data_IF_097235324981
#
_entry.id   IF_097235324981
#
_cell.length_a   1.000
_cell.length_b   1.000
_cell.length_c   1.000
_cell.angle_alpha   90.00
_cell.angle_beta   90.00
_cell.angle_gamma   90.00
#
_symmetry.space_group_name_H-M   'P 1'
#
loop_
_entity.id
_entity.type
_entity.pdbx_description
1 polymer ?
#
# COMPACT_ATOMS: atom_id res chain seq x y z
N UNK A 1 2.88 21.69 10.29
CA UNK A 1 2.00 21.82 9.28
C UNK A 1 1.63 20.24 8.84
N UNK A 2 0.51 19.87 9.62
CA UNK A 2 -0.26 18.65 9.50
C UNK A 2 -0.91 18.74 8.34
N UNK A 3 -0.17 17.52 7.36
CA UNK A 3 -0.65 16.62 6.49
C UNK A 3 -2.43 16.41 6.34
N UNK A 4 -2.85 17.08 5.38
CA UNK A 4 -4.29 16.65 5.24
C UNK A 4 -5.14 15.15 5.56
N UNK A 5 -5.72 14.69 6.31
CA UNK A 5 -6.52 13.40 6.17
C UNK A 5 -6.91 13.17 5.35
N UNK A 6 -6.45 12.05 4.36
CA UNK A 6 -6.79 11.65 3.22
C UNK A 6 -8.61 11.37 3.71
N UNK A 7 -9.54 11.55 2.89
CA UNK A 7 -11.21 11.80 3.00
C UNK A 7 -11.45 10.13 3.27
N UNK A 8 -12.59 9.98 4.13
CA UNK A 8 -12.90 8.21 4.32
C UNK A 8 -13.74 8.11 2.79
N UNK A 9 -14.03 8.76 2.15
CA UNK A 9 -14.56 8.74 0.65
C UNK A 9 -14.48 9.91 -0.12
N UNK A 10 -13.95 9.46 -1.75
CA UNK A 10 -13.67 10.58 -2.47
C UNK A 10 -15.20 11.13 -3.22
N UNK A 11 -15.17 12.72 -3.38
CA UNK A 11 -16.58 12.64 -4.15
C UNK A 11 -16.01 11.71 -5.57
N UNK A 12 -17.26 11.28 -6.13
CA UNK A 12 -17.73 10.55 -7.21
C UNK A 12 -17.12 12.06 -8.88
N UNK A 13 -16.25 11.41 -9.46
CA UNK A 13 -16.02 12.68 -10.44
C UNK A 13 -16.07 12.15 -11.69
N UNK A 14 -16.60 13.42 -12.76
CA UNK A 14 -16.06 12.53 -14.18
C UNK A 14 -14.41 12.56 -14.61
N UNK A 15 -14.15 11.67 -15.78
CA UNK A 15 -13.11 11.57 -16.44
C UNK A 15 -12.76 13.11 -16.81
N UNK A 16 -11.34 13.02 -16.37
CA UNK A 16 -10.20 14.15 -16.51
C UNK A 16 -10.37 14.59 -18.40
N UNK A 17 -10.92 13.67 -19.23
CA UNK A 17 -10.52 13.78 -20.96
C UNK A 17 -11.03 14.91 -21.35
N UNK A 18 -12.63 15.54 -20.79
CA UNK A 18 -13.21 16.57 -21.30
C UNK A 18 -12.92 17.55 -20.66
N UNK A 19 -12.80 17.89 -19.47
CA UNK A 19 -12.68 19.17 -18.45
C UNK A 19 -11.76 18.98 -17.80
N UNK A 20 -10.41 18.93 -18.63
CA UNK A 20 -9.31 19.48 -17.75
C UNK A 20 -8.11 20.48 -18.45
N UNK A 21 -7.72 21.61 -17.46
CA UNK A 21 -6.11 22.36 -17.97
C UNK A 21 -4.98 21.49 -17.16
N UNK A 22 -4.52 21.41 -18.09
CA UNK A 22 -2.85 21.07 -17.67
C UNK A 22 -1.64 21.47 -18.53
N UNK A 23 -0.48 21.01 -18.08
CA UNK A 23 0.42 20.99 -19.43
C UNK A 23 1.18 19.59 -19.53
N UNK A 24 1.15 18.83 -21.03
CA UNK A 24 2.04 17.40 -21.02
C UNK A 24 3.14 17.62 -21.53
N UNK A 25 4.14 16.61 -20.91
CA UNK A 25 5.72 16.62 -21.25
C UNK A 25 5.51 15.53 -21.54
N UNK A 26 6.22 15.13 -22.06
CA UNK A 26 6.46 13.79 -23.36
C UNK A 26 7.99 13.90 -23.51
N UNK A 27 8.69 12.99 -23.07
CA UNK A 27 9.81 12.30 -22.90
C UNK A 27 9.77 10.98 -24.01
N UNK A 28 10.95 11.19 -24.76
CA UNK A 28 10.78 10.25 -25.81
C UNK A 28 12.25 9.30 -26.04
N UNK A 29 11.93 8.31 -26.05
CA UNK A 29 13.32 7.49 -25.86
C UNK A 29 13.46 6.30 -27.38
N UNK A 30 14.71 6.27 -27.65
CA UNK A 30 14.97 5.07 -28.63
C UNK A 30 13.88 4.41 -29.54
N UNK A 31 13.33 4.22 -30.33
CA UNK A 31 12.88 3.17 -31.25
C UNK A 31 13.23 2.01 -30.74
N UNK A 32 12.30 1.06 -30.56
CA UNK A 32 12.88 -0.11 -30.04
C UNK A 32 12.46 -1.60 -31.42
N UNK A 33 12.88 -2.27 -31.54
CA UNK A 33 13.03 -3.08 -32.79
C UNK A 33 12.43 -4.50 -31.75
N UNK A 34 12.82 -4.42 -30.36
CA UNK A 34 12.53 -5.52 -29.63
C UNK A 34 10.84 -6.38 -29.89
N UNK A 35 10.66 -7.35 -29.98
CA UNK A 35 9.60 -8.31 -29.80
C UNK A 35 8.91 -8.39 -28.75
N UNK A 36 9.52 -8.21 -27.50
CA UNK A 36 8.93 -7.90 -25.98
C UNK A 36 8.78 -6.82 -25.48
N UNK A 37 8.47 -6.10 -24.70
CA UNK A 37 7.94 -4.32 -24.46
C UNK A 37 8.83 -4.36 -23.20
N UNK A 38 9.80 -3.50 -22.82
CA UNK A 38 10.78 -3.28 -21.70
C UNK A 38 10.47 -4.00 -20.41
N UNK A 39 11.49 -4.46 -19.63
CA UNK A 39 11.40 -4.82 -18.64
C UNK A 39 10.48 -3.79 -17.92
N UNK A 40 9.80 -4.28 -16.38
CA UNK A 40 8.50 -2.98 -15.94
C UNK A 40 7.42 -2.54 -16.12
N UNK A 41 7.19 -2.64 -17.79
CA UNK A 41 6.53 -2.36 -19.03
C UNK A 41 4.85 -2.46 -18.12
N UNK A 42 4.63 -3.65 -18.01
CA UNK A 42 3.27 -3.83 -16.97
C UNK A 42 3.86 -4.03 -15.33
N UNK A 43 2.73 -3.78 -14.64
CA UNK A 43 2.97 -4.38 -13.60
C UNK A 43 3.09 -5.87 -13.00
N UNK A 44 4.15 -6.25 -12.59
CA UNK A 44 4.51 -7.89 -12.06
C UNK A 44 3.25 -9.16 -12.22
N UNK A 45 2.15 -8.47 -11.92
CA UNK A 45 0.67 -8.74 -11.29
C UNK A 45 -0.14 -8.58 -12.62
N UNK A 46 0.06 -8.32 -13.17
CA UNK A 46 -0.52 -7.78 -14.94
C UNK A 46 0.32 -8.56 -15.99
N UNK A 47 1.48 -8.39 -15.62
CA UNK A 47 2.12 -9.04 -16.76
C UNK A 47 1.57 -11.04 -17.26
N UNK A 48 1.09 -11.65 -16.43
CA UNK A 48 0.31 -12.81 -16.85
C UNK A 48 -1.67 -12.76 -16.81
N UNK A 49 -1.79 -11.62 -16.95
CA UNK A 49 -2.99 -11.08 -17.04
C UNK A 49 -3.23 -11.46 -18.53
N UNK A 50 -4.27 -11.83 -18.70
CA UNK A 50 -5.25 -12.01 -20.48
C UNK A 50 -4.98 -10.29 -20.93
N UNK A 51 -4.83 -9.28 -20.46
CA UNK A 51 -4.39 -8.21 -20.64
C UNK A 51 -3.26 -7.81 -21.08
N UNK A 52 -1.96 -8.53 -20.34
CA UNK A 52 -0.72 -8.58 -20.80
C UNK A 52 -0.52 -8.88 -22.04
N UNK A 53 -1.46 -10.07 -22.37
CA UNK A 53 -1.77 -11.29 -23.51
C UNK A 53 -1.49 -10.24 -24.83
N UNK A 54 -1.39 -9.97 -25.11
CA UNK A 54 -0.88 -8.66 -26.50
C UNK A 54 0.23 -8.94 -27.30
N UNK A 55 0.19 -8.99 -28.70
CA UNK A 55 1.27 -8.98 -29.68
C UNK A 55 1.95 -7.25 -29.41
N UNK A 56 3.16 -7.31 -29.29
CA UNK A 56 3.84 -6.40 -28.93
C UNK A 56 4.74 -6.45 -29.83
N UNK A 57 4.89 -5.06 -31.01
CA UNK A 57 5.33 -5.03 -32.04
C UNK A 57 6.72 -3.86 -32.23
N UNK A 58 6.94 -3.25 -30.51
CA UNK A 58 8.13 -2.37 -30.70
C UNK A 58 7.46 -0.80 -31.35
N UNK A 59 8.86 0.36 -31.61
CA UNK A 59 8.09 0.99 -31.71
C UNK A 59 8.99 2.24 -30.76
N UNK A 60 8.40 3.39 -30.60
CA UNK A 60 8.87 4.50 -29.76
C UNK A 60 8.20 4.40 -29.20
N UNK A 61 9.50 4.36 -27.43
CA UNK A 61 9.03 4.27 -25.99
C UNK A 61 8.73 5.94 -25.40
N UNK A 62 7.46 5.97 -24.98
CA UNK A 62 7.05 7.71 -24.62
C UNK A 62 7.06 7.32 -23.19
N UNK A 63 7.49 8.23 -22.19
CA UNK A 63 6.76 8.61 -20.66
C UNK A 63 6.27 9.63 -20.99
N UNK A 64 4.98 9.71 -20.70
CA UNK A 64 4.17 10.94 -20.59
C UNK A 64 3.96 11.51 -19.14
N UNK A 65 3.99 12.59 -18.90
CA UNK A 65 4.00 13.26 -17.78
C UNK A 65 2.83 14.28 -17.68
N UNK A 66 1.67 14.28 -17.24
CA UNK A 66 0.80 15.30 -17.13
C UNK A 66 0.69 15.78 -15.85
N UNK A 67 0.23 17.25 -16.02
CA UNK A 67 0.31 18.11 -14.52
C UNK A 67 -1.11 18.88 -14.93
N UNK A 68 -2.06 18.22 -14.40
CA UNK A 68 -3.63 18.73 -14.31
C UNK A 68 -3.10 20.01 -13.24
N UNK A 69 -3.76 21.12 -13.73
CA UNK A 69 -3.86 22.24 -12.65
C UNK A 69 -5.30 22.84 -12.60
N UNK A 70 -6.16 22.17 -13.64
CA UNK A 70 -7.11 22.20 -13.32
C UNK A 70 -8.20 20.95 -13.97
N UNK A 71 -8.86 20.47 -12.83
CA UNK A 71 -9.88 18.97 -13.28
C UNK A 71 -10.66 18.75 -12.00
N UNK A 72 -11.89 18.11 -12.59
CA UNK A 72 -13.05 17.87 -11.57
C UNK A 72 -12.71 17.46 -9.91
N UNK A 73 -11.28 16.55 -9.97
CA UNK A 73 -10.78 16.43 -8.72
C UNK A 73 -9.63 17.18 -8.34
N UNK A 74 -9.72 18.36 -8.71
CA UNK A 74 -8.55 19.40 -8.50
C UNK A 74 -7.16 18.84 -9.02
N UNK A 75 -6.45 19.76 -8.71
CA UNK A 75 -4.79 19.68 -9.23
C UNK A 75 -4.31 18.04 -8.69
N UNK A 76 -3.33 17.79 -9.72
CA UNK A 76 -2.77 16.58 -9.69
C UNK A 76 -2.00 16.02 -11.12
N UNK A 77 -1.04 15.39 -10.81
CA UNK A 77 0.12 14.61 -11.93
C UNK A 77 -0.21 13.58 -12.12
N UNK A 78 0.22 13.01 -13.33
CA UNK A 78 -0.47 11.72 -13.67
C UNK A 78 1.33 11.52 -14.83
N UNK A 79 1.47 9.91 -14.34
CA UNK A 79 2.44 9.82 -15.37
C UNK A 79 2.49 8.35 -15.75
N UNK A 80 2.07 8.14 -17.68
CA UNK A 80 1.97 7.35 -18.17
C UNK A 80 3.38 7.03 -18.60
N UNK A 81 3.17 5.31 -18.81
CA UNK A 81 4.56 4.51 -19.86
C UNK A 81 4.19 3.89 -20.93
N UNK A 82 4.71 4.14 -21.83
CA UNK A 82 3.69 3.58 -22.78
C UNK A 82 5.48 3.09 -24.29
N UNK A 83 5.36 1.49 -23.60
CA UNK A 83 6.61 0.89 -23.96
C UNK A 83 6.79 1.02 -25.74
N UNK A 84 5.62 0.95 -26.17
CA UNK A 84 5.49 0.93 -27.50
C UNK A 84 4.35 0.59 -28.03
N UNK A 85 4.21 -0.14 -29.02
CA UNK A 85 2.76 -0.68 -29.91
C UNK A 85 2.61 -2.01 -30.08
N UNK A 86 1.62 -2.05 -29.78
CA UNK A 86 0.87 -3.36 -29.98
C UNK A 86 -0.05 -3.79 -30.62
N UNK A 87 -0.51 -4.99 -31.73
CA UNK A 87 -1.57 -5.04 -32.30
C UNK A 87 -3.31 -5.49 -31.94
N UNK A 88 -3.90 -4.74 -32.02
CA UNK A 88 -5.21 -4.65 -31.91
C UNK A 88 -5.68 -6.00 -32.22
N UNK A 89 -6.62 -6.36 -31.61
CA UNK A 89 -6.64 -7.98 -32.18
C UNK A 89 -8.37 -7.95 -32.46
N UNK A 90 -8.97 -6.40 -32.79
CA UNK A 90 -10.26 -6.66 -33.04
C UNK A 90 -9.57 -5.88 -34.36
N UNK A 91 -9.03 -5.13 -34.71
CA UNK A 91 -8.80 -4.70 -36.24
C UNK A 91 -7.33 -5.05 -36.75
N UNK A 92 -6.61 -5.43 -36.56
CA UNK A 92 -5.08 -5.77 -36.88
C UNK A 92 -4.12 -4.62 -36.37
N UNK A 93 -4.64 -3.42 -36.40
CA UNK A 93 -3.79 -2.27 -36.73
C UNK A 93 -2.81 -2.37 -35.53
N UNK A 94 -1.56 -1.43 -35.33
CA UNK A 94 -0.69 -0.94 -34.49
C UNK A 94 -1.18 0.29 -33.84
N UNK A 95 -1.58 -0.07 -32.41
CA UNK A 95 -1.42 0.95 -31.63
C UNK A 95 -1.05 0.86 -30.35
N UNK A 96 -0.39 2.51 -30.26
CA UNK A 96 0.46 2.84 -28.62
C UNK A 96 -0.51 2.48 -27.52
N UNK A 97 -0.18 1.74 -26.26
CA UNK A 97 -0.58 1.81 -25.28
C UNK A 97 -0.01 2.45 -24.17
N UNK A 98 -0.56 2.74 -23.07
CA UNK A 98 -0.09 3.19 -22.04
C UNK A 98 -0.04 1.79 -21.11
N UNK A 99 0.90 1.48 -20.49
CA UNK A 99 0.79 -0.30 -19.91
C UNK A 99 0.72 0.26 -18.34
N UNK A 100 1.24 1.40 -18.21
CA UNK A 100 1.35 1.69 -16.63
C UNK A 100 0.40 3.29 -16.35
N UNK A 101 -0.37 3.73 -15.41
CA UNK A 101 -0.69 5.08 -15.12
C UNK A 101 0.15 4.99 -13.50
N UNK A 102 0.77 6.36 -13.19
CA UNK A 102 0.86 6.13 -11.79
C UNK A 102 0.69 7.90 -11.67
N UNK A 103 0.25 8.07 -10.13
CA UNK A 103 -0.91 9.27 -9.86
C UNK A 103 -0.61 10.36 -8.92
N UNK A 104 -0.58 11.30 -8.33
CA UNK A 104 -0.01 11.95 -7.03
C UNK A 104 -1.08 12.01 -6.63
N UNK A 105 -2.62 11.99 -6.48
CA UNK A 105 -3.58 12.27 -5.69
C UNK A 105 -4.17 10.72 -5.47
N UNK A 106 -4.89 10.36 -3.96
CA UNK A 106 -5.70 9.63 -4.30
C UNK A 106 -7.43 9.75 -4.45
N UNK A 107 -7.47 10.71 -5.25
CA UNK A 107 -8.72 11.29 -5.35
C UNK A 107 -9.08 10.48 -6.87
N UNK A 108 -7.57 10.60 -7.62
CA UNK A 108 -7.56 10.19 -8.90
C UNK A 108 -7.42 8.82 -9.31
N UNK A 109 -6.99 8.34 -7.70
CA UNK A 109 -6.92 6.91 -7.60
C UNK A 109 -8.15 6.08 -7.71
N UNK A 110 -9.04 6.51 -6.58
CA UNK A 110 -10.69 6.18 -6.65
C UNK A 110 -11.26 6.41 -7.43
N UNK A 111 -11.55 7.33 -8.31
CA UNK A 111 -12.59 7.92 -9.31
C UNK A 111 -11.83 7.32 -10.75
N UNK A 112 -10.32 7.15 -10.82
CA UNK A 112 -9.85 5.60 -11.86
C UNK A 112 -10.39 4.81 -11.72
N UNK A 113 -10.37 4.09 -10.85
CA UNK A 113 -10.98 2.74 -10.43
C UNK A 113 -12.55 2.66 -10.72
N UNK A 114 -12.87 3.41 -9.92
CA UNK A 114 -14.60 3.11 -9.78
C UNK A 114 -15.05 3.55 -11.24
N UNK A 115 -14.60 4.53 -11.54
CA UNK A 115 -15.29 5.60 -12.88
C UNK A 115 -14.70 6.00 -14.20
N UNK A 116 -12.68 5.61 -14.31
CA UNK A 116 -12.17 6.09 -15.48
C UNK A 116 -11.93 4.67 -16.06
N UNK A 117 -12.25 3.31 -15.63
CA UNK A 117 -11.65 2.18 -16.08
C UNK A 117 -10.17 1.63 -15.50
N UNK A 118 -9.24 2.22 -15.19
CA UNK A 118 -8.12 1.76 -15.14
C UNK A 118 -7.68 1.22 -13.80
N UNK A 119 -7.23 0.06 -13.90
CA UNK A 119 -6.53 -1.45 -12.99
C UNK A 119 -5.63 -0.42 -12.43
N UNK A 120 -6.12 -1.00 -11.04
CA UNK A 120 -4.48 -0.91 -9.83
C UNK A 120 -4.83 -1.62 -8.81
N UNK A 121 -3.81 -2.51 -8.00
CA UNK A 121 -4.30 -3.27 -6.59
C UNK A 121 -3.55 -2.64 -5.62
N UNK A 122 -4.40 -2.61 -4.47
CA UNK A 122 -3.75 -1.94 -2.93
C UNK A 122 -3.80 -3.47 -1.91
N UNK A 123 -2.76 -3.65 -1.38
CA UNK A 123 -2.49 -4.48 -0.11
C UNK A 123 -2.10 -3.28 0.73
N UNK A 124 -2.83 -4.06 1.74
CA UNK A 124 -2.77 -3.33 3.37
C UNK A 124 -2.40 -4.53 4.68
N UNK A 125 -0.57 -3.93 5.35
CA UNK A 125 -0.66 -4.94 5.92
C UNK A 125 -1.34 -4.47 7.40
N UNK A 126 -2.09 -5.31 8.30
CA UNK A 126 -2.24 -4.45 9.74
C UNK A 126 -1.37 -5.58 10.64
N UNK A 127 -0.27 -5.06 11.46
CA UNK A 127 0.50 -5.67 11.93
C UNK A 127 0.36 -5.41 13.83
N UNK A 128 0.56 -6.27 14.59
CA UNK A 128 0.59 -5.82 16.00
C UNK A 128 1.92 -6.03 16.67
N UNK A 129 2.39 -5.81 17.03
CA UNK A 129 3.57 -5.33 17.59
C UNK A 129 4.17 -4.98 18.47
N UNK A 130 5.35 -6.05 19.55
CA UNK A 130 5.58 -6.02 20.76
C UNK A 130 7.14 -5.95 20.44
N UNK A 131 8.04 -5.79 21.46
CA UNK A 131 9.43 -5.98 22.22
C UNK A 131 9.98 -7.41 21.53
N UNK A 132 9.02 -8.69 21.98
CA UNK A 132 9.39 -10.26 20.63
C UNK A 132 9.22 -9.59 19.70
N UNK A 133 8.47 -9.23 19.20
CA UNK A 133 8.41 -8.73 17.14
C UNK A 133 6.92 -8.39 17.26
N UNK A 134 6.47 -9.53 15.75
CA UNK A 134 5.32 -8.87 15.12
C UNK A 134 4.47 -10.03 16.06
N UNK A 135 3.22 -10.09 16.81
CA UNK A 135 2.24 -11.00 17.58
C UNK A 135 1.46 -11.82 16.58
N UNK A 136 0.75 -10.56 16.09
CA UNK A 136 -0.32 -11.02 14.76
C UNK A 136 0.07 -10.10 14.19
N UNK A 137 -0.28 -10.41 12.62
CA UNK A 137 -0.33 -9.55 11.65
C UNK A 137 -1.66 -10.46 10.31
N UNK A 138 -2.03 -8.99 9.59
CA UNK A 138 -3.05 -9.70 8.86
C UNK A 138 -2.41 -9.03 7.27
N UNK A 139 -2.35 -9.96 6.25
CA UNK A 139 -1.77 -9.19 4.83
C UNK A 139 -3.55 -9.16 3.70
N UNK A 140 -3.61 -8.20 3.09
CA UNK A 140 -5.21 -8.54 2.24
C UNK A 140 -5.09 -7.29 1.23
N UNK A 141 -6.09 -7.71 0.55
CA UNK A 141 -5.91 -6.39 -0.50
C UNK A 141 -7.25 -5.69 -0.42
N UNK A 142 -7.45 -4.24 -0.38
CA UNK A 142 -8.40 -3.31 -0.28
C UNK A 142 -7.90 -2.55 1.58
N UNK A 143 -8.65 -1.51 2.13
CA UNK A 143 -8.74 -0.89 2.88
C UNK A 143 -9.06 -1.77 4.26
N UNK A 144 -8.75 -1.08 5.25
CA UNK A 144 -9.46 -1.45 6.88
C UNK A 144 -10.61 -0.08 6.91
N UNK A 145 -12.01 -1.16 7.23
CA UNK A 145 -13.03 -0.19 8.29
C UNK A 145 -12.84 -0.92 9.53
N UNK A 146 -13.94 -0.04 10.29
CA UNK A 146 -13.91 -0.58 11.76
C UNK A 146 -13.97 -1.72 12.13
N UNK A 147 -14.84 -2.66 11.69
CA UNK A 147 -15.70 -4.20 11.80
C UNK A 147 -14.12 -5.05 11.67
N UNK A 148 -13.30 -4.64 10.26
CA UNK A 148 -12.29 -6.01 10.23
C UNK A 148 -11.36 -5.27 11.71
N UNK A 149 -11.09 -4.05 11.52
CA UNK A 149 -10.29 -3.51 12.86
C UNK A 149 -10.44 -4.30 13.86
N UNK A 150 -11.98 -4.43 14.52
CA UNK A 150 -12.95 -5.04 15.60
C UNK A 150 -12.16 -6.00 16.22
N UNK A 151 -12.31 -6.97 14.71
CA UNK A 151 -12.36 -8.50 14.56
C UNK A 151 -10.36 -8.93 14.54
N UNK A 152 -9.74 -7.61 14.03
CA UNK A 152 -8.35 -7.89 14.71
C UNK A 152 -8.20 -7.95 15.88
N UNK A 153 -8.67 -7.09 16.31
CA UNK A 153 -8.41 -6.59 18.18
C UNK A 153 -8.82 -7.76 18.89
N UNK A 154 -10.06 -8.68 18.32
CA UNK A 154 -11.02 -9.57 19.46
C UNK A 154 -9.71 -10.92 19.24
N UNK A 155 -9.34 -11.39 18.21
CA UNK A 155 -7.93 -12.30 17.57
C UNK A 155 -6.69 -11.56 18.10
N UNK A 156 -5.99 -10.42 18.44
CA UNK A 156 -5.46 -10.03 19.10
C UNK A 156 -5.14 -9.95 20.60
N UNK A 157 -6.28 -10.11 21.34
CA UNK A 157 -6.35 -10.13 22.75
C UNK A 157 -6.41 -11.94 22.90
N UNK A 158 -6.56 -12.66 22.04
CA UNK A 158 -6.00 -14.04 22.36
C UNK A 158 -4.65 -14.24 22.65
N UNK A 159 -3.82 -13.06 22.60
CA UNK A 159 -2.31 -13.21 22.86
C UNK A 159 -1.70 -12.02 23.95
N UNK A 160 -2.69 -11.70 24.50
CA UNK A 160 -2.74 -10.52 25.34
C UNK A 160 -2.55 -11.04 26.87
N UNK A 161 -2.27 -10.66 27.60
CA UNK A 161 -1.91 -11.18 29.59
C UNK A 161 -2.95 -10.28 29.75
N UNK A 162 -3.36 -10.37 31.18
CA UNK A 162 -4.59 -9.44 32.12
C UNK A 162 -3.36 -8.26 32.64
N UNK A 163 -3.23 -7.14 32.74
CA UNK A 163 -2.24 -6.20 33.28
C UNK A 163 -2.15 -6.62 35.15
N UNK A 164 -0.97 -6.81 35.23
CA UNK A 164 0.16 -5.92 34.78
C UNK A 164 1.48 -7.52 34.17
N UNK A 165 0.68 -8.30 33.76
CA UNK A 165 1.34 -9.77 32.72
C UNK A 165 1.61 -9.28 31.56
N UNK A 166 2.65 -10.01 30.84
CA UNK A 166 3.23 -9.53 29.49
C UNK A 166 1.97 -8.98 28.62
N UNK A 167 2.55 -8.54 27.62
CA UNK A 167 1.40 -8.06 26.65
C UNK A 167 0.16 -7.67 27.40
N UNK A 168 -0.05 -7.10 27.99
CA UNK A 168 -1.25 -6.34 28.65
C UNK A 168 -1.38 -5.06 28.81
N UNK A 169 -0.74 -4.41 28.06
CA UNK A 169 -0.54 -2.98 27.34
C UNK A 169 -0.93 -2.42 25.96
N UNK A 170 -1.95 -2.65 25.34
CA UNK A 170 -2.00 -2.49 23.79
C UNK A 170 -1.96 -0.37 23.50
N UNK A 171 -1.22 -0.40 22.78
CA UNK A 171 -0.70 1.29 22.39
C UNK A 171 -1.05 1.42 20.83
N UNK A 172 -2.26 2.01 20.78
CA UNK A 172 -2.91 2.59 19.36
C UNK A 172 -2.45 3.77 19.17
N UNK A 173 -2.27 4.28 17.86
CA UNK A 173 -2.14 5.69 17.59
C UNK A 173 -3.78 5.99 17.22
N UNK A 174 -3.54 7.24 17.58
CA UNK A 174 -5.10 8.32 17.52
C UNK A 174 -5.81 8.21 16.12
N UNK A 175 -5.95 7.35 15.55
CA UNK A 175 -6.51 6.94 14.56
C UNK A 175 -8.33 7.26 14.57
N UNK A 176 -9.01 7.39 13.77
CA UNK A 176 -10.68 7.60 14.12
C UNK A 176 -11.12 6.61 14.63
N UNK A 177 -10.66 5.41 13.01
CA UNK A 177 -10.80 4.14 13.32
C UNK A 177 -10.37 3.21 14.08
N UNK A 178 -9.76 3.68 15.11
CA UNK A 178 -8.99 2.59 16.27
C UNK A 178 -10.28 3.03 17.50
N UNK A 179 -11.05 3.82 17.16
CA UNK A 179 -12.00 4.45 18.78
C UNK A 179 -13.58 3.75 18.09
N UNK A 180 -13.56 2.39 18.97
CA UNK A 180 -14.64 2.25 18.99
C UNK A 180 -15.08 2.06 20.21
N UNK A 181 -16.44 1.50 20.45
CA UNK A 181 -16.56 1.42 21.99
C UNK A 181 -16.63 -0.26 22.06
N UNK A 182 -16.65 -0.76 20.91
CA UNK A 182 -16.50 -2.63 21.42
C UNK A 182 -15.45 -2.29 21.81
N UNK A 183 -13.90 -1.68 21.23
CA UNK A 183 -12.76 -2.29 21.31
C UNK A 183 -12.77 -1.84 23.26
N UNK A 184 -12.95 -0.96 22.63
CA UNK A 184 -12.83 -0.80 24.37
C UNK A 184 -13.47 -1.47 25.66
N UNK A 185 -14.53 -2.19 25.48
CA UNK A 185 -15.16 -2.99 25.95
C UNK A 185 -14.17 -4.68 26.11
N UNK A 186 -14.19 -5.15 25.18
CA UNK A 186 -13.01 -5.90 24.64
C UNK A 186 -11.99 -6.12 25.33
N UNK A 187 -11.24 -5.03 25.43
CA UNK A 187 -10.22 -4.57 26.25
C UNK A 187 -10.50 -4.86 27.37
N UNK A 188 -11.22 -4.11 27.95
CA UNK A 188 -11.93 -3.92 29.34
C UNK A 188 -12.27 -5.26 29.92
N UNK A 189 -12.86 -6.08 29.57
CA UNK A 189 -13.06 -7.39 29.85
C UNK A 189 -12.22 -8.24 29.74
N UNK A 190 -11.11 -8.39 28.75
CA UNK A 190 -9.82 -9.04 28.77
C UNK A 190 -8.77 -8.55 29.97
N UNK A 191 -8.91 -7.58 30.77
CA UNK A 191 -8.33 -6.94 31.68
C UNK A 191 -6.56 -6.28 30.69
N UNK A 192 -6.99 -6.09 29.41
CA UNK A 192 -5.94 -5.41 28.70
C UNK A 192 -6.13 -3.63 28.56
N UNK A 193 -5.00 -3.10 28.70
CA UNK A 193 -5.38 -1.77 29.41
C UNK A 193 -5.09 -1.21 27.70
N UNK A 194 -6.08 0.22 27.52
CA UNK A 194 -5.91 0.63 26.39
C UNK A 194 -5.26 2.03 26.80
N UNK A 195 -4.30 2.09 25.40
CA UNK A 195 -3.47 3.38 25.78
C UNK A 195 -3.99 3.81 24.30
N UNK A 196 -4.00 5.30 23.90
CA UNK A 196 -3.84 6.57 22.89
C UNK A 196 -2.76 6.62 22.49
N UNK A 197 -2.09 6.79 21.63
CA UNK A 197 -1.21 7.89 21.63
C UNK A 197 -1.27 9.35 21.30
N UNK A 198 -0.31 10.46 22.03
CA UNK A 198 -1.13 12.19 21.49
C UNK A 198 -0.94 11.61 19.96
N UNK A 199 -2.00 13.07 19.27
CA UNK A 199 -1.97 13.14 18.03
C UNK A 199 -1.03 13.65 17.35
N UNK A 200 -0.33 13.27 16.04
CA UNK A 200 1.05 13.43 15.11
C UNK A 200 2.43 13.32 16.15
N UNK A 201 2.24 11.78 17.01
CA UNK A 201 3.25 11.56 17.72
C UNK A 201 3.62 10.13 16.94
N UNK A 202 4.26 10.16 15.46
CA UNK A 202 4.36 9.06 15.07
C UNK A 202 6.05 8.71 15.71
N UNK A 203 7.17 9.49 16.69
CA UNK A 203 8.13 8.92 17.26
C UNK A 203 8.05 8.39 18.86
N UNK A 204 6.53 8.17 19.16
CA UNK A 204 6.22 7.22 20.24
C UNK A 204 5.75 5.89 19.74
N UNK A 205 5.78 5.70 18.61
CA UNK A 205 5.04 4.48 17.64
C UNK A 205 6.59 3.46 17.23
N UNK A 206 6.59 2.28 18.29
CA UNK A 206 7.77 1.82 17.56
C UNK A 206 7.28 0.93 16.53
N UNK A 207 6.05 0.80 16.15
CA UNK A 207 6.01 0.07 14.55
C UNK A 207 6.29 1.21 13.62
N UNK A 208 6.40 2.29 13.26
CA UNK A 208 6.95 2.91 12.52
C UNK A 208 8.46 2.52 11.89
N UNK A 209 9.45 2.64 13.03
CA UNK A 209 10.69 2.02 12.52
C UNK A 209 10.33 0.58 12.15
N UNK A 210 9.66 -0.45 12.72
CA UNK A 210 9.32 -1.78 11.85
C UNK A 210 8.96 -1.70 11.00
N UNK A 211 8.19 -0.80 10.20
CA UNK A 211 7.71 -0.84 8.97
C UNK A 211 8.97 -0.06 8.01
N UNK A 212 9.51 0.69 8.62
CA UNK A 212 11.17 1.01 7.93
C UNK A 212 11.96 0.12 7.68
N UNK A 213 11.89 -0.90 8.61
CA UNK A 213 12.81 -2.55 8.14
C UNK A 213 12.18 -3.15 6.99
N UNK A 214 10.75 -3.52 7.48
CA UNK A 214 10.31 -4.01 6.44
C UNK A 214 10.39 -3.80 5.31
N UNK A 215 9.93 -2.85 4.97
CA UNK A 215 10.08 -2.09 3.66
C UNK A 215 11.71 -2.18 2.55
N UNK A 216 12.54 -1.90 4.14
CA UNK A 216 14.16 -2.32 3.73
C UNK A 216 14.16 -3.88 3.01
N UNK A 217 13.59 -4.70 3.97
CA UNK A 217 13.46 -6.05 3.71
C UNK A 217 12.80 -5.89 2.33
N UNK A 218 11.54 -5.93 2.27
CA UNK A 218 10.74 -6.10 1.24
C UNK A 218 12.01 -5.76 -0.08
N UNK A 219 12.41 -4.74 0.01
CA UNK A 219 13.49 -4.07 -1.14
C UNK A 219 14.40 -5.15 -1.48
N UNK A 220 15.44 -5.76 -0.10
CA UNK A 220 16.16 -6.65 -0.44
C UNK A 220 15.85 -8.03 -1.29
N UNK A 221 14.76 -8.72 -0.97
CA UNK A 221 14.40 -10.04 -0.65
C UNK A 221 13.11 -9.79 -2.45
N UNK A 222 13.23 -8.43 -3.04
CA UNK A 222 12.33 -8.66 -4.40
C UNK A 222 12.51 -9.20 -5.24
N UNK A 223 13.59 -10.00 -5.49
CA UNK A 223 14.21 -11.06 -6.32
C UNK A 223 13.32 -12.19 -5.88
N UNK A 224 13.13 -12.88 -4.89
CA UNK A 224 12.14 -13.90 -4.61
C UNK A 224 11.17 -13.76 -4.73
N UNK A 225 10.25 -12.82 -4.59
CA UNK A 225 8.97 -12.56 -5.62
C UNK A 225 9.39 -12.96 -6.86
N UNK A 226 10.40 -11.67 -7.50
CA UNK A 226 10.10 -12.02 -9.05
C UNK A 226 10.51 -13.55 -9.20
N UNK A 227 11.07 -14.15 -8.42
CA UNK A 227 12.02 -15.61 -9.05
C UNK A 227 10.51 -16.89 -8.81
N UNK A 228 9.06 -16.47 -8.08
CA UNK A 228 8.31 -17.28 -8.23
C UNK A 228 7.17 -16.31 -7.86
N UNK A 229 6.17 -15.28 -9.05
CA UNK A 229 5.44 -14.85 -8.70
C UNK A 229 4.04 -15.52 -8.32
N UNK A 230 4.04 -17.27 -8.84
CA UNK A 230 3.28 -17.70 -8.78
C UNK A 230 2.50 -18.01 -7.32
N UNK A 231 3.55 -17.84 -6.35
CA UNK A 231 3.35 -17.62 -4.62
C UNK A 231 2.17 -16.77 -4.45
N UNK A 232 1.71 -15.50 -5.42
CA UNK A 232 0.75 -14.88 -5.18
C UNK A 232 1.67 -13.41 -4.35
N UNK A 233 1.24 -12.45 -4.27
CA UNK A 233 1.96 -11.24 -3.80
C UNK A 233 1.69 -10.85 -2.24
N UNK A 234 0.31 -11.44 -1.81
CA UNK A 234 0.03 -11.25 -0.37
C UNK A 234 0.94 -12.39 0.61
N UNK A 235 1.37 -13.78 -0.20
CA UNK A 235 1.91 -14.50 0.61
C UNK A 235 3.73 -14.43 0.33
N UNK A 236 4.26 -13.42 -0.16
CA UNK A 236 5.03 -12.57 -0.02
C UNK A 236 5.29 -11.97 1.13
N UNK A 237 4.25 -10.56 1.03
CA UNK A 237 4.35 -9.79 1.58
C UNK A 237 4.24 -10.57 3.30
N UNK A 238 2.99 -11.32 3.62
CA UNK A 238 3.14 -12.59 5.08
C UNK A 238 4.76 -12.71 4.74
N UNK A 239 5.29 -13.77 4.43
CA UNK A 239 6.31 -13.84 4.52
C UNK A 239 7.51 -12.62 4.85
N UNK A 240 7.20 -11.80 4.21
CA UNK A 240 8.63 -10.92 4.73
C UNK A 240 8.26 -10.01 6.02
N UNK A 241 6.92 -10.14 6.42
CA UNK A 241 6.23 -9.61 7.33
C UNK A 241 6.44 -10.97 8.60
N UNK A 242 6.39 -11.85 8.39
CA UNK A 242 7.47 -13.04 9.46
C UNK A 242 8.60 -12.82 9.63
N UNK A 243 9.19 -12.87 8.22
CA UNK A 243 10.92 -12.17 8.48
C UNK A 243 11.51 -11.27 9.24
N UNK A 244 10.82 -10.07 9.06
CA UNK A 244 11.15 -8.57 9.60
C UNK A 244 11.11 -8.78 10.38
N UNK A 245 9.55 -9.61 11.54
CA UNK A 245 8.95 -9.78 12.65
C UNK A 245 9.45 -9.80 13.40
N UNK A 246 10.19 -11.20 13.18
CA UNK A 246 11.14 -12.21 14.14
C UNK A 246 12.37 -11.44 14.71
N UNK A 247 12.32 -10.08 14.65
CA UNK A 247 14.04 -10.02 14.88
C UNK A 247 13.67 -9.33 16.31
N UNK A 248 14.20 -10.11 17.36
CA UNK A 248 13.69 -9.44 18.91
C UNK A 248 14.68 -8.50 19.18
N UNK A 249 16.19 -8.41 18.49
CA UNK A 249 16.93 -7.47 18.95
C UNK A 249 16.43 -6.35 18.04
N UNK A 250 15.92 -5.95 16.89
CA UNK A 250 15.11 -4.96 16.57
C UNK A 250 14.17 -4.47 16.97
N UNK A 251 13.07 -5.42 17.72
CA UNK A 251 11.93 -5.16 18.49
C UNK A 251 11.92 -4.45 19.69
N UNK A 252 13.27 -5.04 20.46
CA UNK A 252 13.69 -4.11 21.63
C UNK A 252 14.15 -2.82 21.35
N UNK A 253 14.94 -2.51 20.41
CA UNK A 253 15.37 -1.29 19.93
C UNK A 253 14.52 0.00 19.48
N UNK A 254 13.48 -0.25 18.51
CA UNK A 254 12.37 0.19 18.31
C UNK A 254 11.47 0.65 19.46
N UNK A 255 11.23 -0.02 20.28
CA UNK A 255 10.53 0.04 21.31
C UNK A 255 10.92 1.08 22.22
N UNK A 256 12.51 0.60 22.75
CA UNK A 256 13.37 1.55 23.18
C UNK A 256 13.83 3.04 22.93
N UNK A 257 13.95 3.43 21.57
CA UNK A 257 13.53 4.49 20.63
C UNK A 257 12.76 4.89 20.73
N UNK A 258 11.31 5.12 21.10
CA UNK A 258 10.14 5.02 21.10
C UNK A 258 9.93 5.45 22.63
N UNK A 259 11.01 5.44 23.36
CA UNK A 259 10.99 5.91 25.07
C UNK A 259 9.71 4.59 25.44
N UNK A 260 9.52 3.55 25.11
CA UNK A 260 8.59 2.66 25.90
C UNK A 260 9.81 1.55 26.25
N UNK A 261 9.83 1.67 27.96
CA UNK A 261 10.62 0.99 28.26
C UNK A 261 9.42 0.04 29.19
N UNK A 262 9.66 -1.23 29.17
CA UNK A 262 9.20 -1.95 30.52
C UNK A 262 10.24 -2.91 31.30
N UNK A 263 10.34 -2.46 32.51
CA UNK A 263 11.22 -2.75 33.84
C UNK A 263 10.45 -4.01 34.26
N UNK A 264 11.07 -5.52 33.92
CA UNK A 264 10.76 -6.62 34.73
C UNK A 264 11.19 -6.68 35.73
N UNK A 265 10.36 -6.49 36.83
CA UNK A 265 11.13 -6.61 38.19
C UNK A 265 10.56 -8.44 38.77
#
# INVERSE_FOLDING_TARGET
>A
MSRPKAPTQYPDAPSTWDNARGHIFMCFARPSSAKEPPPASYHDLERKSQFADQTFTGGLQVCVIVRYLESPIGEYDELLWIPGAFENPWSGQQTYRATRAYVSTGASLYNGRKNWNVPKTRYQILPAYSQDGIVLSRVFQGSTDVSFFEDFIEELLEHCGRWPEPRSVLIMVNASFHHSERIEQMCSEKGVKLVYLPPYSPDLNPIEEFFAELKAFIRRHWQSYQDNPGQGFGTFLEWCVDKAGAREQSAKGNFQHAGLTVEYH
#
